data_IF_166027338735
#
_entry.id   IF_166027338735
#
_cell.length_a   1.000
_cell.length_b   1.000
_cell.length_c   1.000
_cell.angle_alpha   90.00
_cell.angle_beta   90.00
_cell.angle_gamma   90.00
#
_symmetry.space_group_name_H-M   'P 1'
#
loop_
_entity.id
_entity.type
_entity.pdbx_description
1 polymer ?
#
# COMPACT_ATOMS: atom_id res chain seq x y z
N UNK A 1 -0.65 -15.26 2.39
CA UNK A 1 -0.66 -16.58 1.55
C UNK A 1 -0.06 -17.28 2.14
N UNK A 2 -0.07 -18.71 2.07
CA UNK A 2 0.77 -19.86 2.68
C UNK A 2 1.64 -19.98 1.48
N UNK A 3 3.13 -20.10 1.95
CA UNK A 3 3.85 -20.53 0.87
C UNK A 3 4.59 -19.61 -0.12
N UNK A 4 4.00 -18.04 0.15
CA UNK A 4 4.91 -16.58 -0.56
C UNK A 4 6.49 -16.76 -0.17
N UNK A 5 6.89 -16.62 -1.04
CA UNK A 5 8.57 -16.19 -0.59
C UNK A 5 8.87 -14.55 -1.02
N UNK A 6 8.42 -14.12 0.41
CA UNK A 6 8.85 -12.56 0.08
C UNK A 6 10.12 -12.24 -0.01
N UNK A 7 10.34 -11.25 -0.92
CA UNK A 7 11.46 -10.94 -0.66
C UNK A 7 11.72 -9.39 -0.25
N UNK A 8 13.16 -9.09 0.86
CA UNK A 8 13.30 -8.24 1.48
C UNK A 8 13.96 -7.19 1.11
N UNK A 9 13.27 -5.55 0.79
CA UNK A 9 14.20 -4.66 -0.34
C UNK A 9 14.22 -3.68 0.88
N UNK A 10 15.66 -2.66 1.09
CA UNK A 10 15.27 -1.78 2.09
C UNK A 10 16.09 -0.33 1.18
N UNK A 11 15.54 0.85 1.29
CA UNK A 11 15.84 2.02 0.83
C UNK A 11 15.84 3.09 0.97
N UNK A 12 15.51 4.57 0.79
CA UNK A 12 14.30 5.39 0.70
C UNK A 12 12.87 5.22 0.22
N UNK A 13 12.04 5.51 1.59
CA UNK A 13 10.36 5.66 1.26
C UNK A 13 9.94 6.44 -0.10
N UNK A 14 10.91 7.51 0.05
CA UNK A 14 10.77 8.54 -1.28
C UNK A 14 10.60 7.54 -3.10
N UNK A 15 11.72 6.41 -2.60
CA UNK A 15 11.98 5.66 -4.33
C UNK A 15 10.96 4.14 -4.22
N UNK A 16 9.58 4.27 -3.68
CA UNK A 16 9.00 3.53 -3.41
C UNK A 16 7.90 3.47 -4.94
N UNK A 17 8.19 4.92 -5.37
CA UNK A 17 7.36 5.15 -7.04
C UNK A 17 8.61 4.34 -8.07
N UNK A 18 9.52 4.61 -7.60
CA UNK A 18 10.45 4.39 -8.82
C UNK A 18 10.90 2.65 -8.97
N UNK A 19 10.34 1.56 -8.50
CA UNK A 19 10.15 0.62 -8.38
C UNK A 19 9.77 -0.07 -10.10
N UNK A 20 10.71 -0.92 -10.74
CA UNK A 20 10.37 -1.12 -11.83
C UNK A 20 10.81 -2.69 -11.93
N UNK A 21 9.93 -2.94 -13.27
CA UNK A 21 10.51 -4.63 -13.83
C UNK A 21 11.35 -4.91 -14.31
N UNK A 22 12.26 -5.78 -14.33
CA UNK A 22 13.34 -6.16 -15.09
C UNK A 22 13.29 -5.39 -16.74
N UNK A 23 13.43 -4.81 -17.27
CA UNK A 23 13.50 -4.75 -18.92
C UNK A 23 12.31 -3.73 -19.02
N UNK A 24 11.85 -2.97 -17.92
CA UNK A 24 10.42 -2.25 -18.40
C UNK A 24 10.09 -1.27 -17.91
N UNK A 25 9.41 -0.21 -17.95
CA UNK A 25 9.08 1.31 -17.34
C UNK A 25 7.61 1.07 -16.39
N UNK A 26 7.10 -0.56 -16.46
CA UNK A 26 5.99 -0.60 -15.32
C UNK A 26 6.26 -0.16 -14.34
N UNK A 27 5.53 0.23 -13.18
CA UNK A 27 5.90 0.59 -11.59
C UNK A 27 5.64 -1.14 -11.22
N UNK A 28 6.53 -1.29 -10.33
CA UNK A 28 6.13 -2.54 -9.65
C UNK A 28 6.40 -2.66 -8.30
N UNK A 29 4.86 -2.76 -7.98
CA UNK A 29 3.85 -2.65 -6.87
C UNK A 29 4.77 -3.41 -5.94
N UNK A 30 5.26 -2.78 -4.47
CA UNK A 30 5.63 -4.04 -3.52
C UNK A 30 4.56 -4.87 -2.86
N UNK A 31 4.22 -5.60 -2.75
CA UNK A 31 3.54 -6.50 -1.48
C UNK A 31 2.72 -5.75 -0.30
N UNK A 32 4.05 -5.09 0.35
CA UNK A 32 3.99 -4.63 1.66
C UNK A 32 5.23 -3.31 1.56
N UNK A 33 5.09 -2.02 2.15
CA UNK A 33 6.43 -1.07 2.79
C UNK A 33 5.87 -0.49 3.86
N UNK A 34 6.76 -0.33 4.47
CA UNK A 34 6.55 0.25 6.06
C UNK A 34 8.01 0.70 6.46
N UNK A 35 8.10 1.71 7.12
CA UNK A 35 9.25 2.52 7.52
C UNK A 35 9.90 1.66 8.77
N UNK A 36 10.93 1.86 9.21
CA UNK A 36 12.04 1.32 9.69
C UNK A 36 11.34 1.15 11.45
N UNK A 37 10.49 2.34 11.32
CA UNK A 37 9.94 1.67 12.99
C UNK A 37 8.61 1.45 12.79
N UNK A 38 8.36 0.41 11.69
CA UNK A 38 7.15 0.19 11.73
C UNK A 38 5.72 1.04 12.44
N UNK A 39 6.03 2.16 12.57
CA UNK A 39 4.56 2.92 12.53
C UNK A 39 3.62 3.52 11.43
N UNK A 40 3.36 2.65 10.60
CA UNK A 40 2.56 2.59 9.11
C UNK A 40 3.10 1.50 8.11
N UNK A 41 1.94 1.30 7.30
CA UNK A 41 2.25 0.42 6.30
C UNK A 41 1.53 0.82 5.11
N UNK A 42 1.99 0.50 3.92
CA UNK A 42 1.31 0.30 2.42
C UNK A 42 1.23 -0.94 2.06
N UNK A 43 -0.40 -1.65 1.81
CA UNK A 43 -0.08 -2.47 0.99
C UNK A 43 -0.61 -2.58 -0.33
N UNK A 44 -0.33 -3.50 -1.01
CA UNK A 44 -0.84 -2.77 -2.37
C UNK A 44 -1.69 -4.52 -2.60
N UNK A 45 -2.95 -4.10 -3.19
CA UNK A 45 -3.87 -5.48 -3.73
C UNK A 45 -3.52 -5.14 -5.18
N UNK A 46 -4.10 -6.81 -5.62
CA UNK A 46 -3.96 -6.73 -7.38
C UNK A 46 -5.43 -7.08 -7.25
N UNK A 47 -6.31 -7.60 -7.05
CA UNK A 47 -7.84 -7.30 -6.86
C UNK A 47 -8.46 -5.94 -7.12
N UNK A 48 -8.03 -5.10 -6.18
CA UNK A 48 -8.74 -4.02 -6.19
C UNK A 48 -7.59 -3.18 -6.75
N UNK A 49 -8.05 -2.37 -7.66
CA UNK A 49 -6.89 -0.84 -7.96
C UNK A 49 -6.76 0.25 -6.90
N UNK A 50 -6.21 -0.15 -6.12
CA UNK A 50 -6.42 0.45 -4.50
C UNK A 50 -5.11 0.20 -3.87
N UNK A 51 -5.00 1.59 -3.27
CA UNK A 51 -3.62 0.81 -2.20
C UNK A 51 -4.41 0.92 -0.36
N UNK A 52 -3.97 0.35 0.29
CA UNK A 52 -4.54 -0.28 1.84
C UNK A 52 -3.23 0.81 2.52
N UNK A 53 -3.35 1.84 3.24
CA UNK A 53 -2.68 2.40 4.07
C UNK A 53 -2.93 2.22 6.08
N UNK A 54 -2.07 1.54 6.51
CA UNK A 54 -2.49 1.18 7.82
C UNK A 54 -1.78 2.39 8.63
N UNK A 55 -2.19 2.59 9.66
CA UNK A 55 -1.02 3.17 10.73
C UNK A 55 -2.10 3.97 11.84
N UNK A 56 -1.75 4.62 12.81
CA UNK A 56 -2.35 5.85 14.11
C UNK A 56 -3.80 5.92 13.60
N UNK A 57 -4.76 6.64 14.63
CA UNK A 57 -5.83 7.12 13.70
C UNK A 57 -5.56 8.81 13.58
N UNK A 58 -4.94 9.61 13.70
CA UNK A 58 -4.25 10.44 13.75
C UNK A 58 -3.72 10.45 12.15
N UNK A 59 -2.78 9.56 11.75
CA UNK A 59 -2.30 9.90 10.43
C UNK A 59 -3.55 9.17 9.37
N UNK A 60 -4.24 8.29 9.89
CA UNK A 60 -5.62 8.18 8.81
C UNK A 60 -6.17 9.73 8.91
N UNK A 61 -6.68 9.86 9.49
CA UNK A 61 -7.50 11.25 10.00
C UNK A 61 -7.12 12.43 8.78
N UNK A 62 -5.31 12.29 8.73
CA UNK A 62 -4.89 13.59 7.88
C UNK A 62 -4.58 13.52 6.38
N UNK A 63 -4.38 11.71 6.17
CA UNK A 63 -4.90 11.29 5.13
C UNK A 63 -5.97 11.56 4.48
N UNK A 64 -6.94 11.40 4.95
CA UNK A 64 -8.67 11.56 4.16
C UNK A 64 -8.97 12.79 4.29
N UNK A 65 -8.01 13.26 5.19
CA UNK A 65 -8.15 15.48 4.87
C UNK A 65 -7.16 15.99 3.61
N UNK A 66 -6.60 15.30 3.43
CA UNK A 66 -5.70 15.45 1.85
C UNK A 66 -6.01 15.16 1.14
N UNK A 67 -6.66 13.74 0.78
CA UNK A 67 -6.75 12.96 -0.57
C UNK A 67 -8.62 12.97 -0.32
N UNK A 68 -9.30 13.85 0.31
CA UNK A 68 -10.93 13.91 0.13
C UNK A 68 -11.38 13.92 -1.28
N UNK A 69 -12.18 12.08 -0.69
CA UNK A 69 -13.10 12.05 -2.34
C UNK A 69 -12.07 10.98 -3.27
N UNK A 70 -10.46 10.76 -2.91
CA UNK A 70 -9.93 9.59 -3.60
C UNK A 70 -9.84 8.37 -2.85
N UNK A 71 -9.85 8.92 -1.51
CA UNK A 71 -9.68 7.63 -0.43
C UNK A 71 -10.82 7.46 0.85
N UNK A 72 -11.09 6.02 1.01
CA UNK A 72 -12.01 5.82 1.63
C UNK A 72 -11.68 5.40 2.90
N UNK A 73 -11.84 5.20 4.35
CA UNK A 73 -12.16 4.46 5.42
C UNK A 73 -12.17 3.01 5.26
N UNK A 74 -11.77 2.20 5.88
CA UNK A 74 -12.54 0.25 5.55
C UNK A 74 -11.77 0.00 7.15
N UNK A 75 -12.34 -1.22 7.33
CA UNK A 75 -12.32 -1.93 8.71
C UNK A 75 -12.01 -3.56 7.96
N UNK A 76 -11.47 -3.97 8.93
CA UNK A 76 -11.45 -5.79 8.90
C UNK A 76 -12.65 -6.19 8.30
N UNK A 77 -13.61 -5.88 8.61
CA UNK A 77 -15.14 -6.32 8.43
C UNK A 77 -15.78 -5.79 7.40
N UNK A 78 -15.48 -5.09 6.98
CA UNK A 78 -15.68 -4.64 5.56
C UNK A 78 -15.85 -4.88 4.74
N UNK A 79 -17.06 -5.41 3.76
CA UNK A 79 -17.23 -6.14 2.49
C UNK A 79 -16.69 -5.03 1.27
N UNK A 80 -15.37 -5.68 0.60
CA UNK A 80 -15.04 -5.10 -0.93
C UNK A 80 -15.32 -5.84 -2.01
N UNK A 81 -16.18 -4.38 -2.67
CA UNK A 81 -16.71 -4.81 -3.87
C UNK A 81 -15.54 -5.23 -4.90
N UNK A 82 -15.45 -6.35 -5.62
CA UNK A 82 -14.24 -6.47 -6.44
C UNK A 82 -14.91 -5.72 -7.58
N UNK A 83 -14.03 -4.51 -8.32
CA UNK A 83 -13.97 -4.03 -9.69
C UNK A 83 -14.21 -4.93 -11.01
N UNK A 84 -14.93 -5.44 -11.64
CA UNK A 84 -15.19 -6.24 -12.55
C UNK A 84 -14.68 -5.97 -13.91
#
# INVERSE_FOLDING_TARGET
>A
MPNRNYRLFTGDSLSIGDLRYPGSDEWRNPDLVWPDDHAWFIGTDVDFWSLYVGGSLKMIQEIESQFGGSCRRVNFSDKLVVEN
#
